data_IF_009567531849
#
_entry.id   IF_009567531849
#
_cell.length_a   1.000
_cell.length_b   1.000
_cell.length_c   1.000
_cell.angle_alpha   90.00
_cell.angle_beta   90.00
_cell.angle_gamma   90.00
#
_symmetry.space_group_name_H-M   'P 1'
#
loop_
_entity.id
_entity.type
_entity.pdbx_description
1 polymer ?
#
# COMPACT_ATOMS: atom_id res chain seq x y z
N UNK A 1 10.31 41.49 28.47
CA UNK A 1 9.08 41.06 27.44
C UNK A 1 9.06 40.00 26.61
N UNK A 2 7.60 39.16 26.89
CA UNK A 2 7.92 37.55 26.48
C UNK A 2 7.56 37.67 25.56
N UNK A 3 8.06 37.41 24.21
CA UNK A 3 6.98 37.60 22.73
C UNK A 3 6.88 35.90 22.72
N UNK A 4 5.64 35.45 23.45
CA UNK A 4 4.97 33.96 22.81
C UNK A 4 5.07 33.36 21.46
N UNK A 5 6.11 32.74 21.20
CA UNK A 5 6.31 32.09 20.12
C UNK A 5 4.65 31.38 19.67
N UNK A 6 3.75 31.63 19.00
CA UNK A 6 2.63 31.14 18.32
C UNK A 6 3.18 30.08 17.26
N UNK A 7 3.49 28.58 18.47
CA UNK A 7 4.06 27.17 17.70
C UNK A 7 2.12 27.36 17.03
N UNK A 8 1.98 27.63 15.51
CA UNK A 8 1.10 27.31 14.99
C UNK A 8 1.09 26.07 14.52
N UNK A 9 0.86 25.11 15.18
CA UNK A 9 0.70 23.64 15.08
C UNK A 9 -0.33 23.06 13.62
N UNK A 10 -0.10 23.60 13.01
CA UNK A 10 -0.67 23.14 11.28
C UNK A 10 -0.49 21.44 11.37
N UNK A 11 -1.17 21.02 11.19
CA UNK A 11 -1.20 19.74 11.26
C UNK A 11 -1.07 19.37 9.74
N UNK A 12 -0.33 17.84 9.31
CA UNK A 12 0.26 17.51 8.34
C UNK A 12 -1.10 16.82 7.85
N UNK A 13 -1.41 16.87 6.41
CA UNK A 13 -2.76 16.87 5.99
C UNK A 13 -2.30 15.94 4.92
N UNK A 14 -3.24 14.95 4.14
CA UNK A 14 -2.85 14.04 3.15
C UNK A 14 -3.73 13.99 1.97
N UNK A 15 -3.02 14.47 1.14
CA UNK A 15 -4.24 14.31 -0.45
C UNK A 15 -4.31 13.48 -0.97
N UNK A 16 -5.68 12.87 -1.02
CA UNK A 16 -5.23 11.19 -1.54
C UNK A 16 -6.59 11.42 -2.75
N UNK A 17 -6.00 10.47 -3.98
CA UNK A 17 -6.84 9.92 -4.92
C UNK A 17 -7.33 8.89 -4.76
N UNK A 18 -8.80 8.50 -4.31
CA UNK A 18 -9.45 7.61 -3.90
C UNK A 18 -9.15 6.25 -4.80
N UNK A 19 -9.30 6.61 -6.21
CA UNK A 19 -9.04 5.21 -6.65
C UNK A 19 -7.62 4.72 -6.96
N UNK A 20 -6.85 5.33 -6.83
CA UNK A 20 -4.75 4.95 -6.65
C UNK A 20 -4.96 4.41 -5.07
N UNK A 21 -5.42 5.41 -4.15
CA UNK A 21 -5.57 4.47 -2.91
C UNK A 21 -6.40 3.40 -2.58
N UNK A 22 -7.59 2.84 -3.30
CA UNK A 22 -8.35 1.72 -3.32
C UNK A 22 -7.28 0.94 -3.36
N UNK A 23 -6.76 1.01 -5.50
CA UNK A 23 -6.34 -0.47 -5.95
C UNK A 23 -4.73 -0.54 -5.50
N UNK A 24 -4.05 0.53 -4.88
CA UNK A 24 -2.73 0.34 -4.40
C UNK A 24 -2.41 0.44 -2.81
N UNK A 25 -3.26 0.97 -2.42
CA UNK A 25 -3.06 1.56 -0.71
C UNK A 25 -1.95 2.48 -0.34
N UNK A 26 -1.63 2.75 -1.19
CA UNK A 26 -0.30 3.84 -0.97
C UNK A 26 -0.73 5.11 -1.52
N UNK A 27 -0.24 6.35 -1.41
CA UNK A 27 -0.25 8.24 -1.25
C UNK A 27 0.78 8.52 -1.92
N UNK A 28 0.96 9.37 -2.52
CA UNK A 28 1.87 9.94 -3.51
C UNK A 28 2.59 11.33 -2.39
N UNK A 29 1.32 12.03 -1.20
CA UNK A 29 1.71 13.37 -1.05
C UNK A 29 0.70 13.82 -0.25
N UNK A 30 1.76 14.83 1.01
CA UNK A 30 1.28 14.97 2.19
C UNK A 30 1.60 16.70 1.76
N UNK A 31 0.81 17.33 2.55
CA UNK A 31 1.00 18.58 3.00
C UNK A 31 2.28 19.09 4.23
N UNK A 32 3.22 20.53 3.81
CA UNK A 32 4.21 20.79 4.65
C UNK A 32 4.04 22.70 4.29
N UNK A 33 4.65 23.06 5.53
CA UNK A 33 4.72 24.36 5.95
C UNK A 33 6.21 24.81 5.58
N UNK A 34 6.55 25.71 4.30
CA UNK A 34 7.59 26.62 3.81
C UNK A 34 8.01 27.76 5.13
N UNK A 35 9.29 28.03 5.45
CA UNK A 35 9.50 29.15 6.19
C UNK A 35 8.98 30.68 5.59
N UNK A 36 8.49 30.41 4.72
CA UNK A 36 7.23 31.65 4.22
C UNK A 36 5.70 31.93 4.55
N UNK A 37 5.79 30.94 5.40
CA UNK A 37 4.45 30.58 5.97
C UNK A 37 3.31 29.91 4.24
N UNK A 38 3.78 29.94 3.86
CA UNK A 38 3.09 28.46 2.44
C UNK A 38 2.83 27.12 2.66
N UNK A 39 1.57 26.76 2.42
CA UNK A 39 1.57 25.49 2.90
C UNK A 39 1.22 25.02 1.35
N UNK A 40 2.60 23.96 1.29
CA UNK A 40 2.80 23.44 0.06
C UNK A 40 2.30 21.82 0.09
N UNK A 41 2.25 21.09 -0.93
CA UNK A 41 2.34 19.41 -1.26
C UNK A 41 3.73 19.02 -1.72
N UNK A 42 4.11 18.15 -0.95
CA UNK A 42 5.11 17.20 -1.31
C UNK A 42 4.92 15.28 -1.48
N UNK A 43 5.68 14.92 -2.01
CA UNK A 43 6.10 14.12 -2.78
C UNK A 43 7.30 12.72 -2.16
N UNK A 44 6.33 11.21 -2.28
CA UNK A 44 7.49 10.99 -1.63
C UNK A 44 7.92 10.09 -2.99
N UNK A 45 7.60 9.90 -3.98
CA UNK A 45 8.08 9.76 -5.66
C UNK A 45 7.60 10.08 -6.82
N UNK A 46 9.00 11.28 -7.23
CA UNK A 46 9.11 11.69 -8.55
C UNK A 46 7.84 12.89 -8.83
N UNK A 47 8.95 14.09 -8.64
CA UNK A 47 8.92 15.39 -9.60
C UNK A 47 7.46 15.48 -10.43
N UNK A 48 6.60 16.44 -10.44
CA UNK A 48 5.64 16.61 -11.77
C UNK A 48 6.55 17.30 -12.54
N UNK A 49 6.69 17.43 -13.66
CA UNK A 49 6.95 18.30 -14.75
C UNK A 49 5.51 19.39 -14.58
N UNK A 50 5.85 20.17 -14.91
CA UNK A 50 5.20 21.25 -16.04
C UNK A 50 5.80 21.85 -16.80
N UNK A 51 4.96 21.81 -18.06
CA UNK A 51 5.86 22.06 -19.44
C UNK A 51 5.57 23.90 -19.20
N UNK A 52 6.70 23.99 -19.67
CA UNK A 52 7.87 25.18 -20.33
C UNK A 52 9.35 25.46 -19.80
N UNK A 53 10.25 24.21 -19.49
CA UNK A 53 11.45 24.23 -19.45
C UNK A 53 11.93 24.87 -18.34
N UNK A 54 11.28 24.24 -17.22
CA UNK A 54 11.86 24.41 -15.93
C UNK A 54 11.98 22.81 -15.75
N UNK A 55 13.62 22.45 -15.17
CA UNK A 55 13.56 21.20 -14.45
C UNK A 55 13.76 21.38 -12.94
N UNK A 56 12.40 20.19 -12.45
CA UNK A 56 12.85 19.85 -11.29
C UNK A 56 12.57 20.40 -10.00
N UNK A 57 11.36 20.09 -8.96
CA UNK A 57 11.22 20.19 -7.65
C UNK A 57 10.83 21.51 -7.27
N UNK A 58 9.61 22.05 -7.49
CA UNK A 58 8.92 23.06 -7.07
C UNK A 58 7.29 22.43 -6.14
N UNK A 59 7.58 22.55 -4.78
CA UNK A 59 6.34 22.18 -4.08
C UNK A 59 5.24 22.94 -4.63
N UNK A 60 4.42 22.81 -4.95
CA UNK A 60 3.41 23.78 -5.15
C UNK A 60 2.45 23.57 -3.74
N UNK A 61 2.12 24.90 -3.91
CA UNK A 61 1.04 25.33 -3.18
C UNK A 61 -0.57 24.79 -3.17
N UNK A 62 -0.65 24.13 -2.27
CA UNK A 62 -2.09 23.04 -1.76
C UNK A 62 -2.95 23.32 -3.14
N UNK A 63 -3.57 24.37 -3.10
CA UNK A 63 -4.75 24.78 -3.70
C UNK A 63 -4.34 24.25 -5.21
N UNK A 64 -3.49 25.35 -5.95
CA UNK A 64 -2.69 25.24 -6.80
C UNK A 64 -2.37 23.31 -7.44
N UNK A 65 -2.13 22.60 -6.16
CA UNK A 65 -1.70 21.08 -6.28
C UNK A 65 -3.26 20.53 -6.47
N UNK A 66 -4.41 20.60 -5.55
CA UNK A 66 -5.56 20.20 -5.81
C UNK A 66 -6.55 20.34 -7.31
N UNK A 67 -6.06 21.76 -7.75
CA UNK A 67 -6.98 22.30 -8.54
C UNK A 67 -6.58 21.15 -9.50
N UNK A 68 -5.10 21.00 -10.37
CA UNK A 68 -4.76 19.94 -10.75
C UNK A 68 -5.39 18.78 -10.71
N UNK A 69 -5.11 18.22 -9.87
CA UNK A 69 -5.53 16.66 -9.28
C UNK A 69 -6.94 16.46 -9.42
N UNK A 70 -7.26 17.51 -9.33
CA UNK A 70 -9.10 17.35 -9.33
C UNK A 70 -9.04 17.39 -10.98
N UNK A 71 -8.76 18.57 -12.31
CA UNK A 71 -9.24 18.46 -13.51
C UNK A 71 -8.38 17.04 -14.17
N UNK A 72 -7.56 16.41 -13.82
CA UNK A 72 -6.87 15.00 -13.74
C UNK A 72 -7.62 13.98 -13.87
N UNK A 73 -8.28 13.96 -12.55
CA UNK A 73 -8.92 12.64 -11.89
C UNK A 73 -10.33 12.77 -11.78
N UNK A 74 -10.64 13.86 -11.60
CA UNK A 74 -12.32 14.49 -11.34
C UNK A 74 -12.09 14.60 -10.29
N UNK A 75 -13.21 15.77 -9.73
CA UNK A 75 -13.74 16.33 -8.48
C UNK A 75 -13.60 15.80 -7.49
N UNK A 76 -14.36 14.78 -7.71
CA UNK A 76 -14.81 13.43 -6.33
C UNK A 76 -13.92 12.34 -5.95
N UNK A 77 -12.70 12.10 -6.77
CA UNK A 77 -11.68 11.22 -6.75
C UNK A 77 -10.67 12.06 -5.74
N UNK A 78 -10.70 12.91 -5.64
CA UNK A 78 -9.72 13.48 -4.88
C UNK A 78 -10.16 14.37 -3.25
N UNK A 79 -9.49 13.64 -1.85
CA UNK A 79 -10.12 13.95 -0.53
C UNK A 79 -9.06 14.43 0.31
N UNK A 80 -9.00 15.16 1.04
CA UNK A 80 -7.81 15.54 1.82
C UNK A 80 -8.34 15.18 3.16
N UNK A 81 -7.39 14.58 3.83
CA UNK A 81 -7.44 13.35 5.17
C UNK A 81 -6.85 14.14 6.22
N UNK A 82 -6.89 14.14 7.20
CA UNK A 82 -5.99 14.87 8.16
C UNK A 82 -4.92 13.33 8.43
N UNK A 83 -4.09 13.52 8.95
CA UNK A 83 -3.32 12.66 9.66
C UNK A 83 -3.98 11.07 10.58
N UNK A 84 -4.77 11.69 11.40
CA UNK A 84 -5.55 10.55 12.31
C UNK A 84 -6.59 9.79 11.31
N UNK A 85 -7.04 10.58 10.36
CA UNK A 85 -7.83 10.01 9.02
C UNK A 85 -6.91 8.66 8.31
N UNK A 86 -6.24 9.32 7.82
CA UNK A 86 -5.48 8.61 6.74
C UNK A 86 -4.64 7.41 7.26
N UNK A 87 -4.27 7.72 8.54
CA UNK A 87 -3.66 6.59 9.11
C UNK A 87 -4.73 5.32 9.53
N UNK A 88 -6.01 5.78 10.17
CA UNK A 88 -7.31 4.73 10.51
C UNK A 88 -7.24 4.64 9.07
N UNK A 89 -7.80 5.10 7.62
CA UNK A 89 -7.98 4.43 6.22
C UNK A 89 -7.34 3.28 5.77
N UNK A 90 -5.80 3.88 6.39
CA UNK A 90 -4.96 2.66 6.04
C UNK A 90 -5.04 1.78 6.73
N UNK A 91 -5.02 1.39 7.54
CA UNK A 91 -5.11 0.49 9.04
C UNK A 91 -6.23 -0.46 8.56
N UNK A 92 -7.45 0.50 8.33
CA UNK A 92 -8.72 0.03 7.90
C UNK A 92 -8.40 -0.92 6.19
N UNK A 93 -7.73 -0.57 5.34
CA UNK A 93 -7.47 -1.47 4.38
C UNK A 93 -6.71 -2.26 4.11
N UNK A 94 -5.33 -2.31 5.33
CA UNK A 94 -4.53 -3.33 5.78
C UNK A 94 -5.67 -4.41 6.18
N UNK A 95 -6.07 -4.20 7.32
CA UNK A 95 -6.93 -5.26 7.92
C UNK A 95 -7.27 -6.48 6.85
N UNK A 96 -8.39 -5.87 5.95
CA UNK A 96 -9.13 -6.00 5.09
C UNK A 96 -8.15 -6.57 3.88
N UNK A 97 -7.09 -6.55 3.66
CA UNK A 97 -6.44 -7.03 2.93
C UNK A 97 -6.01 -8.69 3.50
N UNK A 98 -5.74 -8.49 4.39
CA UNK A 98 -5.46 -10.13 5.62
C UNK A 98 -6.18 -11.08 5.43
N UNK A 99 -7.71 -10.62 4.98
CA UNK A 99 -8.75 -11.17 4.49
C UNK A 99 -8.84 -11.96 2.95
N UNK A 100 -7.73 -11.51 2.00
CA UNK A 100 -7.97 -11.69 1.38
C UNK A 100 -7.01 -13.13 0.88
N UNK A 101 -7.53 -14.46 0.29
CA UNK A 101 -7.12 -15.48 -0.18
C UNK A 101 -8.11 -16.46 -0.87
N UNK A 102 -7.32 -17.50 -1.32
CA UNK A 102 -7.84 -17.87 -2.54
C UNK A 102 -7.23 -19.27 -3.30
N UNK A 103 -7.37 -19.78 -4.59
CA UNK A 103 -6.75 -20.55 -5.25
C UNK A 103 -6.24 -19.52 -6.79
N UNK A 104 -5.03 -20.05 -7.02
CA UNK A 104 -4.34 -19.55 -8.26
C UNK A 104 -4.33 -20.57 -9.25
N UNK A 105 -3.78 -20.03 -9.97
CA UNK A 105 -3.53 -21.61 -11.40
C UNK A 105 -2.08 -22.10 -10.69
N UNK A 106 -1.43 -23.00 -11.07
CA UNK A 106 -0.11 -23.35 -11.09
C UNK A 106 0.77 -22.50 -11.96
N UNK A 107 0.17 -22.48 -13.09
CA UNK A 107 1.16 -21.34 -13.59
C UNK A 107 1.61 -20.23 -13.21
N UNK A 108 0.49 -19.28 -12.25
CA UNK A 108 0.69 -18.15 -11.59
C UNK A 108 1.20 -18.19 -10.36
N UNK A 109 1.52 -19.34 -9.75
CA UNK A 109 2.16 -19.90 -8.55
C UNK A 109 3.78 -20.03 -9.19
N UNK A 110 4.14 -20.47 -9.98
CA UNK A 110 5.57 -21.15 -10.60
C UNK A 110 5.72 -19.12 -11.08
N UNK A 111 5.65 -18.75 -11.69
CA UNK A 111 5.54 -17.04 -12.75
C UNK A 111 5.82 -16.14 -11.02
N UNK A 112 5.13 -16.02 -10.29
CA UNK A 112 4.97 -15.18 -9.11
C UNK A 112 6.71 -16.07 -8.59
N UNK A 113 7.10 -17.37 -8.31
CA UNK A 113 8.25 -18.30 -7.41
C UNK A 113 9.68 -17.91 -8.57
N UNK A 114 9.57 -17.91 -9.82
CA UNK A 114 10.40 -16.89 -10.73
C UNK A 114 10.86 -15.56 -11.13
N UNK A 115 10.01 -14.53 -10.35
CA UNK A 115 10.47 -13.36 -9.64
C UNK A 115 10.95 -12.98 -8.54
N UNK A 116 10.96 -14.01 -7.76
CA UNK A 116 12.06 -14.27 -6.52
C UNK A 116 13.31 -14.55 -6.41
N UNK A 117 14.01 -14.29 -5.73
CA UNK A 117 15.59 -14.97 -4.58
C UNK A 117 15.11 -15.95 -4.00
N UNK A 118 15.66 -17.18 -4.19
CA UNK A 118 15.76 -18.88 -4.05
C UNK A 118 15.68 -18.45 -2.10
N UNK A 119 16.27 -17.47 -1.71
CA UNK A 119 16.10 -17.27 -0.03
C UNK A 119 14.68 -17.33 0.21
N UNK A 120 13.45 -17.02 -0.42
CA UNK A 120 12.12 -16.66 0.41
C UNK A 120 11.28 -18.07 -0.23
N UNK A 121 11.92 -19.09 -0.52
CA UNK A 121 10.93 -20.11 -0.50
C UNK A 121 11.32 -21.00 1.25
N UNK A 122 10.42 -21.64 1.37
CA UNK A 122 10.62 -22.68 2.39
C UNK A 122 9.69 -23.56 1.92
N UNK A 123 10.27 -25.08 2.70
CA UNK A 123 9.64 -26.74 2.47
C UNK A 123 9.13 -26.75 4.32
N UNK A 124 7.61 -26.79 4.31
CA UNK A 124 7.50 -27.22 5.70
C UNK A 124 6.47 -28.48 5.81
N UNK A 125 6.84 -29.65 6.41
CA UNK A 125 6.66 -30.61 6.01
C UNK A 125 6.37 -30.97 4.25
N UNK A 126 4.81 -31.46 4.35
CA UNK A 126 4.54 -31.27 2.79
C UNK A 126 3.85 -29.88 1.90
N UNK A 127 4.52 -29.18 1.90
CA UNK A 127 3.69 -27.59 1.94
C UNK A 127 5.27 -27.02 1.42
N UNK A 128 5.03 -26.52 0.16
CA UNK A 128 5.64 -25.60 -0.20
C UNK A 128 5.15 -24.15 -0.64
N UNK A 129 6.35 -23.38 -0.25
CA UNK A 129 5.45 -22.04 -0.04
C UNK A 129 6.84 -20.43 -0.32
N UNK A 130 6.21 -19.75 -0.24
CA UNK A 130 7.13 -18.36 -0.12
C UNK A 130 5.82 -16.90 -0.07
N UNK A 131 6.50 -15.91 0.33
CA UNK A 131 6.15 -14.80 0.21
C UNK A 131 6.64 -13.48 -0.88
N UNK A 132 5.96 -12.71 -0.48
CA UNK A 132 6.27 -11.41 -2.03
C UNK A 132 6.16 -9.98 -0.97
N UNK A 133 6.40 -8.92 -1.25
CA UNK A 133 6.26 -7.84 -0.04
C UNK A 133 4.87 -7.29 -1.64
N UNK A 134 3.89 -6.94 -0.49
CA UNK A 134 3.19 -6.62 -0.81
C UNK A 134 3.57 -4.52 -1.53
N UNK A 135 2.97 -4.06 -2.45
CA UNK A 135 2.92 -2.70 -3.11
C UNK A 135 2.77 -2.25 -2.04
N UNK A 136 1.54 -2.12 -1.30
CA UNK A 136 0.99 -1.29 -0.31
C UNK A 136 1.73 -0.68 0.72
N UNK A 137 2.06 -1.84 1.27
CA UNK A 137 3.40 -1.42 2.39
C UNK A 137 4.36 -2.78 2.31
N UNK A 138 5.51 -2.44 3.09
CA UNK A 138 6.70 -3.31 3.48
C UNK A 138 6.10 -4.17 4.28
N UNK A 139 5.13 -3.82 5.16
CA UNK A 139 4.87 -4.83 6.22
C UNK A 139 4.00 -5.81 6.08
N UNK A 140 2.79 -5.96 4.71
CA UNK A 140 2.40 -6.87 4.17
C UNK A 140 2.89 -7.59 3.52
N UNK A 141 2.74 -9.02 3.05
CA UNK A 141 3.39 -10.02 2.02
C UNK A 141 2.15 -10.82 1.58
N UNK A 142 2.06 -11.34 0.39
CA UNK A 142 1.43 -11.91 -0.39
C UNK A 142 2.53 -13.42 0.22
N UNK A 143 1.56 -14.64 0.81
CA UNK A 143 2.37 -15.65 1.17
C UNK A 143 1.44 -16.44 -0.44
N UNK A 144 2.16 -17.33 -1.26
CA UNK A 144 1.51 -18.57 -1.64
C UNK A 144 2.44 -19.75 -1.63
N UNK A 145 1.35 -20.99 -1.63
CA UNK A 145 1.86 -22.20 -1.05
C UNK A 145 1.31 -23.53 -2.14
N UNK A 146 1.54 -24.10 -2.43
CA UNK A 146 1.50 -25.36 -3.15
C UNK A 146 1.19 -26.31 -2.34
N UNK A 147 -0.14 -27.17 -2.34
CA UNK A 147 -0.39 -28.53 -1.12
C UNK A 147 -0.80 -29.15 -2.40
N UNK A 148 0.27 -30.41 -2.67
CA UNK A 148 0.27 -31.08 -4.03
C UNK A 148 0.05 -30.68 -5.50
N UNK A 149 -1.03 -30.86 -5.81
CA UNK A 149 -0.82 -29.83 -7.76
C UNK A 149 -1.82 -28.96 -7.43
N UNK A 150 -2.27 -28.24 -6.24
CA UNK A 150 -3.24 -27.09 -6.23
C UNK A 150 -2.60 -26.08 -5.10
N UNK A 151 -2.00 -24.88 -6.22
CA UNK A 151 -1.91 -23.44 -5.93
C UNK A 151 -2.64 -22.77 -4.91
N UNK A 152 -2.25 -22.03 -4.19
CA UNK A 152 -3.35 -20.86 -2.72
C UNK A 152 -2.09 -19.88 -2.82
N UNK A 153 -2.83 -18.82 -2.59
CA UNK A 153 -2.43 -17.86 -2.05
C UNK A 153 -3.15 -16.90 -1.11
N UNK A 154 -2.49 -16.00 0.21
CA UNK A 154 -3.28 -15.54 1.38
C UNK A 154 -2.19 -14.67 1.59
N UNK A 155 -2.90 -13.56 1.99
CA UNK A 155 -2.39 -11.90 2.47
C UNK A 155 -1.99 -12.10 4.10
N UNK A 156 -0.35 -11.89 4.49
CA UNK A 156 -0.71 -11.31 5.95
C UNK A 156 0.70 -10.85 6.26
N UNK A 157 0.95 -10.62 7.72
CA UNK A 157 2.34 -9.47 7.80
C UNK A 157 3.99 -10.59 7.43
N UNK A 158 4.72 -9.74 7.02
CA UNK A 158 5.93 -10.29 7.06
C UNK A 158 6.51 -10.78 8.00
N UNK A 159 6.04 -10.82 9.60
CA UNK A 159 6.60 -11.47 10.11
C UNK A 159 5.76 -12.70 10.99
N UNK A 160 4.50 -12.48 9.91
CA UNK A 160 3.78 -13.85 10.51
C UNK A 160 4.63 -14.81 10.38
N UNK A 161 4.35 -15.96 11.90
CA UNK A 161 4.71 -17.15 12.25
C UNK A 161 4.55 -18.06 11.06
N UNK A 162 5.33 -18.66 10.37
CA UNK A 162 5.08 -20.07 9.66
C UNK A 162 4.15 -21.25 9.63
N UNK A 163 4.09 -21.48 11.15
CA UNK A 163 3.33 -22.55 11.67
C UNK A 163 1.97 -22.03 11.74
N UNK A 164 1.49 -20.86 12.14
CA UNK A 164 0.36 -20.39 11.42
C UNK A 164 0.02 -20.63 9.60
N UNK A 165 0.90 -19.38 9.71
CA UNK A 165 0.88 -19.21 8.07
C UNK A 165 0.09 -21.09 7.19
N UNK A 166 0.98 -21.89 7.59
CA UNK A 166 1.12 -23.51 7.17
C UNK A 166 -0.55 -23.80 7.93
N UNK A 167 -0.80 -23.16 8.65
CA UNK A 167 -2.22 -23.85 9.20
C UNK A 167 -3.63 -23.14 8.78
N UNK A 168 -3.43 -21.48 8.17
CA UNK A 168 -4.34 -21.04 7.67
C UNK A 168 -4.31 -21.58 6.01
N UNK A 169 -3.18 -21.96 5.57
CA UNK A 169 -3.37 -22.80 4.28
C UNK A 169 -3.95 -24.49 3.99
N UNK A 170 -3.20 -25.03 5.15
CA UNK A 170 -4.32 -26.38 5.48
C UNK A 170 -5.93 -26.11 5.16
N UNK A 171 -6.52 -25.34 6.19
CA UNK A 171 -7.37 -24.93 6.65
C UNK A 171 -7.94 -24.46 5.14
N UNK A 172 -7.79 -23.84 4.46
CA UNK A 172 -8.00 -23.04 2.96
C UNK A 172 -8.17 -24.33 1.94
N UNK A 173 -7.31 -25.22 2.34
CA UNK A 173 -7.14 -26.49 0.96
C UNK A 173 -8.69 -26.97 1.06
N UNK A 174 -8.49 -27.25 2.38
CA UNK A 174 -10.24 -28.34 2.98
C UNK A 174 -11.16 -27.74 2.64
N UNK A 175 -11.30 -25.89 2.73
CA UNK A 175 -12.39 -25.34 2.89
C UNK A 175 -12.59 -25.61 1.13
N UNK A 176 -12.19 -25.25 0.41
CA UNK A 176 -11.56 -25.25 -0.98
C UNK A 176 -12.70 -26.34 -1.82
N UNK A 177 -11.71 -27.60 -1.58
CA UNK A 177 -12.25 -28.84 -1.68
C UNK A 177 -13.52 -29.40 -1.41
N UNK A 178 -14.15 -28.93 -0.56
CA UNK A 178 -15.56 -29.28 0.32
C UNK A 178 -16.48 -28.98 -0.76
N UNK A 179 -16.51 -27.68 -1.16
CA UNK A 179 -16.76 -27.34 -2.34
C UNK A 179 -17.10 -27.83 -3.58
N UNK A 180 -16.17 -28.95 -4.25
CA UNK A 180 -16.32 -29.52 -5.56
C UNK A 180 -16.54 -30.82 -5.39
#
# INVERSE_FOLDING_TARGET
MNTAQSTNNQETRYIVNLESFEKYGCMQTYTYHREDGIEVAGYTSNTVLNGDGVRAGSDLPVDVYLSYLKSEAGEDNIVVWSEAEFNNKTAEKLEKRKEEQGEISEETYWWRYGCMPPCQYNLHSDIEFFHMPERITADLVTWNALIGNNAYYLVDEAKADVTHIKSRFIKLHKQLRVKN
#
